data_IF_207242115764
#
_entry.id   IF_207242115764
#
_cell.length_a   1.000
_cell.length_b   1.000
_cell.length_c   1.000
_cell.angle_alpha   90.00
_cell.angle_beta   90.00
_cell.angle_gamma   90.00
#
_symmetry.space_group_name_H-M   'P 1'
#
loop_
_entity.id
_entity.type
_entity.pdbx_description
1 polymer ?
#
# COMPACT_ATOMS: atom_id res chain seq x y z
N UNK A 1 -46.57 26.38 44.50
CA UNK A 1 -45.63 26.16 43.19
C UNK A 1 -44.57 25.84 42.97
N UNK A 2 -44.11 24.51 43.21
CA UNK A 2 -42.90 23.87 42.92
C UNK A 2 -42.08 23.51 41.57
N UNK A 3 -41.80 24.59 41.53
CA UNK A 3 -40.23 24.82 40.23
C UNK A 3 -39.48 23.91 39.79
N UNK A 4 -40.01 22.56 39.25
CA UNK A 4 -38.86 21.28 39.08
C UNK A 4 -37.91 22.11 37.55
N UNK A 5 -36.21 22.18 38.18
CA UNK A 5 -35.60 23.14 37.25
C UNK A 5 -34.58 21.39 36.24
N UNK A 6 -35.24 21.30 35.39
CA UNK A 6 -34.70 20.03 34.42
C UNK A 6 -33.06 20.76 34.59
N UNK A 7 -32.09 19.75 35.17
CA UNK A 7 -30.88 20.05 35.02
C UNK A 7 -30.42 19.59 33.37
N UNK A 8 -30.21 19.82 32.42
CA UNK A 8 -29.42 19.54 31.02
C UNK A 8 -28.30 19.24 31.11
N UNK A 9 -27.46 18.21 31.33
CA UNK A 9 -26.54 17.71 31.17
C UNK A 9 -25.50 18.04 29.70
N UNK A 10 -24.73 18.49 29.50
CA UNK A 10 -23.64 18.78 28.56
C UNK A 10 -23.75 18.06 27.94
N UNK A 11 -23.49 18.22 26.44
CA UNK A 11 -22.87 16.80 25.49
C UNK A 11 -21.26 16.07 25.97
N UNK A 12 -21.16 15.38 25.63
CA UNK A 12 -19.74 15.03 25.92
C UNK A 12 -18.55 16.05 24.48
N UNK A 13 -17.45 15.97 25.25
CA UNK A 13 -16.58 16.31 24.29
C UNK A 13 -16.72 15.81 22.97
N UNK A 14 -16.30 15.93 21.66
CA UNK A 14 -15.89 15.07 20.20
C UNK A 14 -14.58 14.44 20.83
N UNK A 15 -14.50 13.01 20.37
CA UNK A 15 -13.26 12.11 20.78
C UNK A 15 -12.26 13.09 20.22
N UNK A 16 -11.20 13.48 20.25
CA UNK A 16 -10.07 13.83 19.95
C UNK A 16 -9.45 12.59 18.62
N UNK A 17 -9.48 12.69 17.70
CA UNK A 17 -9.00 11.69 16.61
C UNK A 17 -7.32 11.21 17.47
N UNK A 18 -6.98 10.20 17.46
CA UNK A 18 -5.94 9.88 17.28
C UNK A 18 -4.83 10.61 16.69
N UNK A 19 -3.75 11.36 17.23
CA UNK A 19 -2.22 11.69 16.55
C UNK A 19 -2.23 11.14 15.25
N UNK A 20 -1.91 11.21 14.08
CA UNK A 20 -1.38 10.45 12.83
C UNK A 20 -0.01 10.22 13.38
N UNK A 21 0.04 8.61 13.15
CA UNK A 21 1.39 7.56 13.09
C UNK A 21 2.36 8.21 12.68
N UNK A 22 3.71 8.49 13.13
CA UNK A 22 5.15 9.33 12.71
C UNK A 22 5.34 8.93 11.36
N UNK A 23 5.73 9.55 10.70
CA UNK A 23 6.08 9.91 9.11
C UNK A 23 7.45 8.48 9.20
N UNK A 24 8.02 9.01 9.67
CA UNK A 24 9.32 7.95 10.04
C UNK A 24 8.99 6.21 10.10
N UNK A 25 7.95 6.29 10.85
CA UNK A 25 7.51 4.98 10.90
C UNK A 25 7.12 4.29 9.63
N UNK A 26 6.44 4.78 8.57
CA UNK A 26 6.17 4.05 7.49
C UNK A 26 7.19 3.95 6.66
N UNK A 27 8.03 5.00 6.46
CA UNK A 27 9.55 4.58 5.73
C UNK A 27 10.37 3.54 6.18
N UNK A 28 10.41 3.70 7.73
CA UNK A 28 11.14 1.91 7.88
C UNK A 28 10.51 0.52 7.98
N UNK A 29 9.07 0.87 7.78
CA UNK A 29 7.88 -0.61 6.98
C UNK A 29 8.91 -0.54 5.94
N UNK A 30 8.54 0.58 4.81
CA UNK A 30 8.70 -0.10 3.39
C UNK A 30 10.07 -0.42 3.50
N UNK A 31 10.84 0.27 4.10
CA UNK A 31 12.76 -0.23 3.99
C UNK A 31 12.54 -2.23 4.65
N UNK A 32 11.72 -2.27 5.37
CA UNK A 32 11.74 -3.59 6.25
C UNK A 32 10.94 -4.56 4.84
N UNK A 33 10.39 -4.16 4.15
CA UNK A 33 9.38 -5.24 3.28
C UNK A 33 10.84 -4.83 1.98
N UNK A 34 11.18 -3.87 1.71
CA UNK A 34 12.25 -4.00 0.87
C UNK A 34 13.51 -5.09 0.85
N UNK A 35 13.73 -4.70 1.97
CA UNK A 35 14.77 -5.63 2.28
C UNK A 35 14.44 -7.23 2.27
N UNK A 36 13.48 -7.90 3.04
CA UNK A 36 13.19 -9.00 3.20
C UNK A 36 12.51 -9.34 1.38
N UNK A 37 12.13 -8.31 0.72
CA UNK A 37 11.83 -9.29 -0.42
C UNK A 37 13.34 -9.35 -1.51
N UNK A 38 14.11 -8.18 -1.48
CA UNK A 38 15.38 -8.49 -1.80
C UNK A 38 16.55 -9.98 -1.35
N UNK A 39 15.92 -10.71 0.07
CA UNK A 39 16.38 -11.49 0.38
C UNK A 39 15.85 -12.52 -0.42
N UNK A 40 14.64 -12.47 -0.57
CA UNK A 40 13.93 -13.81 -1.15
C UNK A 40 14.23 -13.57 -2.85
N UNK A 41 14.19 -12.53 -3.24
CA UNK A 41 14.62 -12.63 -4.52
C UNK A 41 16.60 -13.16 -4.52
N UNK A 42 17.53 -13.11 -3.93
CA UNK A 42 18.48 -13.53 -3.92
C UNK A 42 18.65 -15.29 -4.00
N UNK A 43 17.63 -15.39 -3.22
CA UNK A 43 17.65 -17.19 -2.66
C UNK A 43 16.78 -18.12 -3.99
N UNK A 44 16.11 -17.06 -4.75
CA UNK A 44 15.46 -17.94 -6.03
C UNK A 44 16.86 -18.01 -6.82
N UNK A 45 17.27 -17.03 -7.33
CA UNK A 45 18.58 -16.85 -8.28
C UNK A 45 19.30 -17.99 -7.92
N UNK A 46 19.94 -18.29 -7.34
CA UNK A 46 20.55 -19.31 -6.76
C UNK A 46 20.49 -20.88 -7.51
N UNK A 47 19.76 -20.78 -7.70
CA UNK A 47 19.10 -22.36 -8.70
C UNK A 47 19.24 -21.94 -10.14
N UNK A 48 19.10 -20.54 -10.87
CA UNK A 48 19.62 -20.78 -11.97
C UNK A 48 20.74 -20.02 -13.21
N UNK A 49 22.11 -20.06 -12.14
CA UNK A 49 23.06 -19.68 -12.96
C UNK A 49 24.03 -20.14 -12.78
N UNK A 50 24.32 -21.21 -13.26
CA UNK A 50 26.01 -21.40 -14.05
C UNK A 50 26.54 -20.72 -15.27
N UNK A 51 27.38 -19.80 -15.02
CA UNK A 51 27.83 -18.65 -15.93
C UNK A 51 27.39 -17.64 -15.95
N UNK A 52 28.25 -16.54 -15.84
CA UNK A 52 28.21 -15.16 -16.48
C UNK A 52 27.76 -13.62 -16.29
N UNK A 53 28.46 -12.77 -15.00
CA UNK A 53 28.07 -11.76 -14.99
C UNK A 53 26.98 -11.38 -14.43
N UNK A 54 26.28 -11.15 -13.24
CA UNK A 54 25.46 -10.62 -12.68
C UNK A 54 25.04 -9.23 -12.96
N UNK A 55 24.30 -9.65 -14.06
CA UNK A 55 23.25 -8.18 -14.16
C UNK A 55 22.32 -7.96 -13.10
N UNK A 56 22.62 -6.94 -11.92
CA UNK A 56 21.46 -6.99 -11.25
C UNK A 56 19.84 -6.78 -11.89
N UNK A 57 18.96 -7.70 -11.49
CA UNK A 57 17.83 -7.53 -11.92
C UNK A 57 17.09 -6.72 -11.85
N UNK A 58 16.26 -5.89 -12.75
CA UNK A 58 15.66 -4.67 -13.12
C UNK A 58 15.06 -4.55 -11.55
N UNK A 59 14.27 -5.65 -11.31
CA UNK A 59 13.41 -5.58 -10.07
C UNK A 59 13.86 -5.33 -8.86
N UNK A 60 15.05 -6.00 -8.50
CA UNK A 60 16.11 -5.81 -7.91
C UNK A 60 16.53 -4.24 -7.68
N UNK A 61 16.89 -3.75 -9.11
CA UNK A 61 17.60 -2.42 -9.18
C UNK A 61 16.52 -1.15 -8.26
N UNK A 62 14.96 -1.65 -8.67
CA UNK A 62 14.21 -0.33 -8.49
C UNK A 62 13.91 -0.56 -6.83
N UNK A 63 13.94 -1.42 -6.37
CA UNK A 63 13.86 -1.94 -4.50
C UNK A 63 14.61 -1.33 -4.03
N UNK A 64 16.11 -1.30 -5.20
CA UNK A 64 17.19 -0.78 -4.24
C UNK A 64 17.33 0.94 -4.19
N UNK A 65 16.47 1.23 -5.62
CA UNK A 65 16.51 2.33 -6.03
C UNK A 65 15.52 3.19 -4.74
N UNK A 66 14.54 2.60 -4.98
CA UNK A 66 13.25 2.82 -3.49
C UNK A 66 14.29 3.13 -2.04
N UNK A 67 14.91 1.68 -1.70
CA UNK A 67 15.63 1.70 -0.57
C UNK A 67 16.43 3.04 -0.27
N UNK A 68 17.19 3.40 -1.13
CA UNK A 68 18.35 4.68 -1.01
C UNK A 68 17.46 5.65 -0.71
N UNK A 69 16.33 5.90 -1.68
CA UNK A 69 15.85 7.39 -1.67
C UNK A 69 14.86 7.55 -0.27
N UNK A 70 14.71 6.41 0.06
CA UNK A 70 13.80 6.52 1.41
C UNK A 70 14.80 6.68 2.53
N UNK A 71 16.38 6.55 2.12
CA UNK A 71 16.95 6.49 3.64
C UNK A 71 17.70 7.94 3.58
N UNK A 72 17.66 8.57 1.91
CA UNK A 72 17.88 10.02 2.10
C UNK A 72 17.19 11.17 2.63
N UNK A 73 15.54 10.44 2.66
CA UNK A 73 14.53 11.41 3.35
C UNK A 73 15.46 12.15 4.48
N UNK A 74 14.57 13.48 4.28
CA UNK A 74 15.19 14.35 5.46
C UNK A 74 13.48 13.67 6.46
N UNK A 75 13.64 13.30 7.60
CA UNK A 75 12.29 13.44 8.58
C UNK A 75 11.32 14.11 8.54
N UNK A 76 11.60 15.36 8.51
CA UNK A 76 10.77 16.54 7.97
C UNK A 76 10.48 17.02 6.88
N UNK A 77 11.18 16.54 5.68
CA UNK A 77 10.70 16.40 4.41
C UNK A 77 9.35 16.14 3.85
N UNK A 78 8.42 16.26 2.63
CA UNK A 78 7.34 15.98 2.38
C UNK A 78 7.70 14.56 1.99
N UNK A 79 6.34 14.08 2.61
CA UNK A 79 5.78 12.42 2.27
C UNK A 79 6.00 11.55 1.34
N UNK A 80 6.78 10.66 1.04
CA UNK A 80 6.73 10.16 -0.27
C UNK A 80 5.30 9.45 -1.03
N UNK A 81 5.05 9.80 -2.32
CA UNK A 81 3.71 9.74 -2.81
C UNK A 81 3.51 8.18 -2.61
N UNK A 82 2.05 7.79 -2.06
CA UNK A 82 1.57 6.58 -2.01
C UNK A 82 1.86 5.51 -3.34
N UNK A 83 2.12 6.14 -4.59
CA UNK A 83 2.33 5.35 -5.76
C UNK A 83 3.74 4.65 -5.71
N UNK A 84 4.46 5.68 -5.50
CA UNK A 84 5.50 5.94 -6.06
C UNK A 84 6.87 5.05 -5.02
N UNK A 85 6.28 4.65 -3.91
CA UNK A 85 7.05 3.59 -3.10
C UNK A 85 6.22 2.35 -3.38
N UNK A 86 4.99 2.25 -3.81
CA UNK A 86 4.35 0.94 -3.83
C UNK A 86 4.89 0.45 -5.25
N UNK A 87 5.02 1.36 -6.30
CA UNK A 87 5.52 0.77 -7.85
C UNK A 87 6.20 -0.27 -7.32
N UNK A 88 7.66 -0.48 -7.09
CA UNK A 88 8.57 -1.48 -7.44
C UNK A 88 7.51 -2.97 -6.68
N UNK A 89 6.91 -2.84 -5.65
CA UNK A 89 6.24 -4.16 -5.24
C UNK A 89 4.89 -4.41 -6.20
N UNK A 90 4.56 -3.64 -7.24
CA UNK A 90 3.39 -3.85 -7.79
C UNK A 90 4.11 -4.30 -9.07
N UNK A 91 5.88 -4.02 -9.26
CA UNK A 91 6.53 -4.39 -10.65
C UNK A 91 6.82 -6.27 -10.25
N UNK A 92 7.04 -6.54 -9.16
CA UNK A 92 7.44 -7.55 -8.72
C UNK A 92 5.97 -8.66 -9.25
N UNK A 93 4.62 -8.09 -7.99
CA UNK A 93 3.61 -8.35 -8.75
C UNK A 93 3.13 -8.49 -9.94
N UNK A 94 3.28 -8.01 -10.81
CA UNK A 94 3.06 -8.03 -12.28
C UNK A 94 3.80 -8.73 -12.97
N UNK A 95 4.78 -9.49 -12.61
CA UNK A 95 5.97 -9.73 -13.46
C UNK A 95 6.09 -11.29 -13.41
N UNK A 96 5.81 -11.91 -14.85
CA UNK A 96 6.16 -12.96 -15.18
C UNK A 96 6.99 -14.24 -14.87
N UNK A 97 8.21 -12.82 -14.84
CA UNK A 97 9.54 -14.14 -14.29
C UNK A 97 9.90 -14.04 -12.54
N UNK A 98 8.91 -13.36 -12.26
CA UNK A 98 8.90 -13.81 -10.14
C UNK A 98 8.43 -14.92 -10.05
N UNK A 99 9.32 -16.19 -8.94
CA UNK A 99 8.64 -17.12 -8.42
C UNK A 99 7.52 -17.04 -7.23
N UNK A 100 6.83 -18.30 -7.36
CA UNK A 100 5.66 -18.17 -6.13
C UNK A 100 6.10 -17.22 -4.70
N UNK A 101 7.41 -17.86 -4.02
CA UNK A 101 7.64 -17.09 -3.07
C UNK A 101 7.71 -15.58 -2.91
N UNK A 102 8.66 -15.05 -3.81
CA UNK A 102 8.62 -13.66 -4.63
C UNK A 102 7.52 -12.98 -4.13
N UNK A 103 6.44 -13.62 -5.39
CA UNK A 103 5.29 -12.98 -5.51
C UNK A 103 4.17 -12.96 -4.38
N UNK A 104 4.38 -13.58 -3.57
CA UNK A 104 3.51 -13.72 -2.31
C UNK A 104 4.30 -13.01 -1.56
N UNK A 105 5.91 -12.84 -1.08
CA UNK A 105 6.02 -11.79 -0.24
C UNK A 105 5.78 -10.32 -0.58
N UNK A 106 5.54 -10.12 -1.91
CA UNK A 106 5.61 -8.77 -2.49
C UNK A 106 4.03 -8.55 -1.81
N UNK A 107 3.04 -9.32 -2.62
CA UNK A 107 1.50 -9.26 -2.08
C UNK A 107 1.05 -8.86 -0.19
N UNK A 108 2.16 -9.60 0.27
CA UNK A 108 2.21 -9.57 1.63
C UNK A 108 2.64 -8.00 2.46
N UNK A 109 3.70 -7.76 1.80
CA UNK A 109 4.14 -6.37 1.42
C UNK A 109 3.01 -5.27 1.75
N UNK A 110 2.11 -5.46 0.67
CA UNK A 110 1.11 -4.44 0.06
C UNK A 110 0.32 -4.42 0.97
N UNK A 111 0.02 -5.70 1.41
CA UNK A 111 -1.01 -6.17 1.89
C UNK A 111 -1.19 -5.50 3.89
N UNK A 112 -0.09 -5.31 4.44
CA UNK A 112 0.41 -4.49 5.67
C UNK A 112 0.26 -3.13 5.07
N UNK A 113 0.95 -2.56 4.18
CA UNK A 113 0.84 -1.25 3.85
C UNK A 113 -0.75 -0.87 3.99
N UNK A 114 -1.21 -1.87 3.31
CA UNK A 114 -3.01 -1.29 3.63
C UNK A 114 -3.34 -1.54 4.82
N UNK A 115 -2.77 -2.51 5.50
CA UNK A 115 -3.46 -2.79 7.12
C UNK A 115 -2.82 -1.65 8.35
N UNK A 116 -1.50 -1.23 7.72
CA UNK A 116 -1.05 0.12 8.54
C UNK A 116 -1.30 1.48 7.94
N UNK A 117 -2.23 1.54 7.29
CA UNK A 117 -2.78 2.63 6.53
C UNK A 117 -2.19 3.38 5.67
N UNK A 118 -0.85 3.22 5.38
CA UNK A 118 -0.04 4.03 4.74
C UNK A 118 -0.82 4.75 3.49
N UNK A 119 -1.98 4.01 3.09
CA UNK A 119 -2.75 4.85 1.91
C UNK A 119 -3.46 5.03 2.17
N UNK A 120 -3.96 5.91 3.93
CA UNK A 120 -5.33 6.41 4.30
C UNK A 120 -5.31 7.65 3.65
N UNK A 121 -6.26 8.27 3.39
CA UNK A 121 -6.97 9.21 2.96
C UNK A 121 -6.73 10.24 3.85
N UNK A 122 -6.46 11.44 3.75
CA UNK A 122 -6.44 12.52 4.31
C UNK A 122 -7.81 12.52 5.11
N UNK A 123 -8.20 12.99 6.56
CA UNK A 123 -8.97 13.23 7.08
C UNK A 123 -9.75 14.64 6.12
N UNK A 124 -11.40 14.27 6.46
CA UNK A 124 -12.55 15.13 5.24
C UNK A 124 -12.41 16.08 6.46
N UNK A 125 -11.92 17.55 6.78
CA UNK A 125 -12.07 18.34 7.29
C UNK A 125 -13.81 18.91 7.39
N UNK A 126 -14.16 19.35 9.18
CA UNK A 126 -15.25 20.01 8.63
C UNK A 126 -15.53 20.96 8.05
N UNK A 127 -16.31 21.09 7.42
CA UNK A 127 -17.00 22.36 6.48
C UNK A 127 -17.17 24.14 7.02
N UNK A 128 -16.23 24.37 7.86
CA UNK A 128 -15.80 25.80 8.12
C UNK A 128 -14.83 26.10 7.74
N UNK A 129 -15.10 27.40 6.73
CA UNK A 129 -14.36 28.21 6.25
C UNK A 129 -12.72 28.52 6.11
N UNK A 130 -12.10 28.99 5.68
CA UNK A 130 -10.63 29.88 4.73
C UNK A 130 -9.47 29.05 4.80
N UNK A 131 -9.37 28.37 3.37
CA UNK A 131 -8.33 28.69 3.18
C UNK A 131 -7.81 27.81 1.83
N UNK A 132 -7.93 28.55 0.09
CA UNK A 132 -7.44 28.15 -0.88
C UNK A 132 -6.53 27.59 -0.65
N UNK A 133 -5.02 27.60 -0.02
CA UNK A 133 -3.95 27.03 -0.78
C UNK A 133 -4.22 25.29 0.75
N UNK A 134 -4.68 25.10 1.14
CA UNK A 134 -5.43 23.50 1.81
C UNK A 134 -5.83 22.84 1.23
N UNK A 135 -6.97 23.46 0.20
CA UNK A 135 -7.60 22.86 -0.82
C UNK A 135 -6.64 21.79 -1.68
N UNK A 136 -5.87 22.78 -2.79
CA UNK A 136 -5.00 22.40 -3.63
C UNK A 136 -4.19 20.33 -3.12
N UNK A 137 -3.50 21.14 -1.86
CA UNK A 137 -2.90 19.89 -1.47
C UNK A 137 -3.82 18.62 -0.68
N UNK A 138 -4.57 19.16 -0.23
CA UNK A 138 -5.44 17.90 0.15
C UNK A 138 -6.05 17.14 -1.09
N UNK A 139 -6.61 18.16 -1.93
CA UNK A 139 -6.91 17.35 -3.58
C UNK A 139 -5.73 16.37 -4.12
N UNK A 140 -4.71 17.02 -4.11
CA UNK A 140 -3.46 16.54 -4.81
C UNK A 140 -3.65 14.86 -4.26
N UNK A 141 -3.17 14.88 -2.52
CA UNK A 141 -2.90 13.82 -1.71
C UNK A 141 -4.34 12.62 -2.47
N UNK A 142 -5.45 13.25 -1.96
CA UNK A 142 -6.44 12.28 -2.59
C UNK A 142 -6.72 11.62 -4.19
N UNK A 143 -5.80 12.33 -4.94
CA UNK A 143 -5.49 11.83 -6.38
C UNK A 143 -3.92 10.90 -6.02
N UNK A 144 -3.43 10.97 -5.53
CA UNK A 144 -2.28 10.40 -5.00
C UNK A 144 -2.80 8.86 -4.38
N UNK A 145 -3.30 8.31 -3.64
CA UNK A 145 -3.91 7.81 -2.95
C UNK A 145 -4.78 6.99 -3.66
N UNK A 146 -5.76 7.77 -4.46
CA UNK A 146 -6.81 6.90 -5.50
C UNK A 146 -5.90 6.39 -6.34
N UNK A 147 -4.54 7.17 -7.36
CA UNK A 147 -4.46 6.31 -8.05
C UNK A 147 -3.19 4.86 -7.35
N UNK A 148 -2.60 5.32 -6.38
CA UNK A 148 -2.11 3.91 -5.54
C UNK A 148 -2.97 2.77 -5.26
N UNK A 149 -4.51 2.84 -5.50
CA UNK A 149 -5.36 2.35 -4.95
C UNK A 149 -5.74 1.83 -6.63
N UNK A 150 -6.19 1.93 -7.44
CA UNK A 150 -6.09 1.97 -8.63
C UNK A 150 -4.93 0.90 -9.11
N UNK A 151 -3.97 1.22 -8.89
CA UNK A 151 -2.50 0.55 -9.17
C UNK A 151 -2.08 -0.76 -8.17
N UNK A 152 -2.87 -1.06 -6.89
CA UNK A 152 -2.58 -1.84 -6.28
C UNK A 152 -3.60 -2.45 -7.10
N UNK A 153 -5.06 -2.67 -7.62
CA UNK A 153 -6.50 -3.14 -8.14
C UNK A 153 -5.64 -3.69 -9.12
N UNK A 154 -5.16 -2.88 -10.49
CA UNK A 154 -4.82 -3.31 -11.86
C UNK A 154 -3.47 -4.26 -11.40
N UNK A 155 -2.53 -4.57 -10.70
CA UNK A 155 -1.52 -4.87 -11.01
C UNK A 155 -1.92 -6.21 -9.91
N UNK A 156 -2.50 -6.09 -8.61
CA UNK A 156 -2.89 -8.27 -7.95
C UNK A 156 -4.26 -7.89 -8.81
N UNK A 157 -5.32 -8.07 -9.89
CA UNK A 157 -6.20 -8.58 -10.67
C UNK A 157 -5.33 -9.15 -11.85
N UNK A 158 -4.36 -8.62 -11.90
CA UNK A 158 -3.05 -8.80 -13.02
C UNK A 158 -2.11 -10.09 -12.95
N UNK A 159 -1.83 -9.98 -11.78
CA UNK A 159 -0.78 -10.59 -10.84
C UNK A 159 -0.53 -11.93 -11.81
N UNK A 160 0.57 -12.46 -12.30
CA UNK A 160 1.89 -13.20 -12.67
C UNK A 160 2.49 -14.07 -12.12
N UNK A 161 2.93 -15.04 -11.70
CA UNK A 161 3.99 -15.36 -11.79
C UNK A 161 4.00 -17.35 -12.24
N UNK A 162 5.88 -17.55 -11.90
CA UNK A 162 5.80 -19.02 -12.05
C UNK A 162 5.52 -19.61 -11.99
N UNK A 163 4.67 -20.75 -11.60
CA UNK A 163 4.13 -22.17 -11.14
C UNK A 163 5.40 -22.61 -10.83
N UNK A 164 5.17 -23.21 -9.53
CA UNK A 164 6.64 -24.25 -8.96
C UNK A 164 5.98 -24.86 -8.17
N UNK A 165 5.43 -24.94 -7.28
CA UNK A 165 5.21 -26.14 -6.70
C UNK A 165 3.30 -25.64 -6.43
N UNK A 166 2.71 -26.88 -6.04
CA UNK A 166 0.96 -26.53 -5.95
C UNK A 166 0.58 -25.74 -4.76
N UNK A 167 1.57 -26.18 -3.62
CA UNK A 167 1.47 -25.45 -2.18
C UNK A 167 1.99 -23.78 -2.62
N UNK A 168 3.15 -23.37 -3.00
CA UNK A 168 3.08 -22.08 -3.32
C UNK A 168 2.70 -20.93 -4.07
N UNK A 169 1.90 -21.87 -5.05
CA UNK A 169 1.21 -21.20 -6.11
C UNK A 169 -0.59 -21.30 -5.31
N UNK A 170 -1.08 -21.83 -4.31
CA UNK A 170 -2.19 -21.96 -3.53
C UNK A 170 -1.75 -20.49 -2.73
N UNK A 171 -0.80 -20.35 -2.28
CA UNK A 171 -0.56 -19.37 -1.80
C UNK A 171 -0.57 -17.88 -2.10
N UNK A 172 0.10 -18.09 -2.59
CA UNK A 172 0.08 -16.85 -4.19
C UNK A 172 -1.45 -16.33 -4.50
N UNK A 173 -2.33 -17.34 -4.81
CA UNK A 173 -3.49 -16.91 -5.34
C UNK A 173 -4.77 -16.83 -3.79
N UNK A 174 -4.15 -17.51 -2.89
CA UNK A 174 -5.05 -16.56 -1.31
C UNK A 174 -4.07 -15.66 -1.06
N UNK A 175 -2.91 -14.99 -1.46
CA UNK A 175 -2.39 -13.78 -1.32
C UNK A 175 -2.97 -12.61 -1.95
N UNK A 176 -3.61 -13.18 -3.47
CA UNK A 176 -4.11 -12.15 -4.25
C UNK A 176 -5.52 -11.88 -3.57
N UNK A 177 -6.00 -12.95 -3.23
CA UNK A 177 -7.25 -12.67 -3.17
C UNK A 177 -7.59 -11.99 -1.18
N UNK A 178 -6.97 -12.01 -0.23
CA UNK A 178 -6.47 -11.00 0.76
C UNK A 178 -5.82 -10.21 0.59
N UNK A 179 -5.23 -9.33 -0.76
CA UNK A 179 -4.99 -8.14 -0.55
C UNK A 179 -6.11 -7.56 -1.13
N UNK A 180 -6.74 -7.92 -2.29
CA UNK A 180 -7.91 -7.18 -2.94
C UNK A 180 -9.11 -7.13 -2.06
N UNK A 181 -9.18 -8.07 -0.80
CA UNK A 181 -10.15 -7.83 0.41
C UNK A 181 -9.75 -6.87 1.03
N UNK A 182 -8.73 -6.77 1.08
CA UNK A 182 -8.18 -5.68 2.13
C UNK A 182 -8.46 -4.77 1.89
N UNK A 183 -7.75 -4.58 0.41
CA UNK A 183 -7.90 -3.02 -0.80
C UNK A 183 -9.53 -2.40 -0.47
N UNK A 184 -10.21 -3.13 -0.62
CA UNK A 184 -11.74 -3.33 -0.97
C UNK A 184 -12.32 -2.42 0.35
N UNK A 185 -12.01 -3.16 1.43
CA UNK A 185 -12.59 -3.06 2.92
C UNK A 185 -11.54 -1.43 3.68
N UNK A 186 -10.63 -1.02 2.99
CA UNK A 186 -9.51 0.12 3.35
C UNK A 186 -10.10 0.97 3.13
N UNK A 187 -10.16 2.32 4.17
CA UNK A 187 -10.44 3.65 3.85
C UNK A 187 -10.00 3.99 2.19
N UNK A 188 -9.14 3.82 2.09
CA UNK A 188 -8.39 3.85 0.14
C UNK A 188 -9.54 3.63 -0.85
N UNK A 189 -10.03 1.90 -0.66
CA UNK A 189 -10.76 1.58 -1.31
C UNK A 189 -12.02 2.25 -1.46
N UNK A 190 -12.38 3.53 -0.94
CA UNK A 190 -13.90 3.91 -1.68
C UNK A 190 -13.79 5.17 -2.73
N UNK A 191 -12.16 5.00 -2.35
CA UNK A 191 -11.61 6.09 -4.04
C UNK A 191 -11.14 5.29 -5.20
N UNK A 192 -11.40 3.94 -5.27
CA UNK A 192 -11.61 3.25 -6.52
C UNK A 192 -12.93 3.42 -7.08
N UNK A 193 -12.24 3.43 -8.41
CA UNK A 193 -13.45 3.47 -9.71
C UNK A 193 -14.45 2.48 -9.68
N UNK A 194 -15.58 2.30 -10.14
CA UNK A 194 -16.00 1.23 -10.48
C UNK A 194 -15.78 0.04 -11.28
N UNK A 195 -14.87 0.70 -12.54
CA UNK A 195 -14.56 -0.39 -13.34
C UNK A 195 -13.13 -1.24 -12.51
N UNK A 196 -12.43 -0.51 -11.70
CA UNK A 196 -11.60 -1.52 -10.90
C UNK A 196 -12.70 -2.33 -9.83
N UNK A 197 -13.29 -2.36 -9.61
CA UNK A 197 -14.18 -2.66 -8.47
C UNK A 197 -14.50 -4.03 -9.45
N UNK A 198 -15.28 -3.94 -10.33
CA UNK A 198 -15.67 -4.45 -11.40
C UNK A 198 -14.88 -5.85 -12.01
N UNK A 199 -13.08 -5.43 -12.37
CA UNK A 199 -12.08 -5.79 -12.14
C UNK A 199 -12.12 -6.69 -11.08
N UNK A 200 -11.93 -6.05 -10.21
CA UNK A 200 -11.53 -7.18 -8.81
C UNK A 200 -12.74 -8.44 -8.58
N UNK A 201 -13.77 -7.89 -8.75
CA UNK A 201 -15.08 -8.98 -8.73
C UNK A 201 -14.70 -10.19 -9.73
N UNK A 202 -14.47 -10.00 -10.98
CA UNK A 202 -14.01 -10.80 -12.58
C UNK A 202 -13.43 -11.42 -12.14
N UNK A 203 -12.17 -11.10 -11.01
CA UNK A 203 -10.51 -11.92 -10.99
C UNK A 203 -10.86 -12.67 -9.73
N UNK A 204 -11.97 -12.30 -8.77
CA UNK A 204 -11.78 -13.54 -7.40
C UNK A 204 -13.09 -14.07 -7.85
N UNK A 205 -13.87 -13.99 -8.62
CA UNK A 205 -15.22 -15.25 -9.34
C UNK A 205 -15.19 -15.83 -10.56
#
# INVERSE_FOLDING_TARGET
>A
MVTTATTTTPPPPPLSLPPPPPRIIYGRVVQGEITHLLITMKKGSKWTSTQTGEATDPLSAQLQGLYNQIASLDPLGSPLEPLEFLEPFLAVIRSEDTTGPVTRDALGAVNRMLGYGLLDPPPVAPLHHHHHHHQHHHQHRLASVSAAAEGISSAVTRARFIGTESAADEAVLFGILWVLRALVLSRAGVLLSNDSICEILNSAF
#
